data_IF_263623311189
#
_entry.id   IF_263623311189
#
_cell.length_a   1.000
_cell.length_b   1.000
_cell.length_c   1.000
_cell.angle_alpha   90.00
_cell.angle_beta   90.00
_cell.angle_gamma   90.00
#
_symmetry.space_group_name_H-M   'P 1'
#
loop_
_entity.id
_entity.type
_entity.pdbx_description
1 polymer ?
#
# COMPACT_ATOMS: atom_id res chain seq x y z
N UNK A 1 21.99 -8.87 -4.59
CA UNK A 1 20.71 -7.44 -4.19
C UNK A 1 19.68 -8.23 -4.34
N UNK A 2 18.38 -8.04 -3.70
CA UNK A 2 17.12 -8.29 -3.26
C UNK A 2 16.52 -8.00 -4.92
N UNK A 3 16.80 -9.19 -5.67
CA UNK A 3 16.07 -8.68 -6.93
C UNK A 3 14.84 -9.54 -6.54
N UNK A 4 13.57 -9.04 -6.48
CA UNK A 4 12.17 -9.25 -5.82
C UNK A 4 11.38 -9.24 -7.67
N UNK A 5 12.48 -8.54 -8.81
CA UNK A 5 11.62 -8.68 -10.26
C UNK A 5 10.33 -7.43 -9.90
N UNK A 6 10.24 -6.66 -8.90
CA UNK A 6 9.36 -5.62 -9.32
C UNK A 6 10.00 -4.62 -9.74
N UNK A 7 8.96 -3.55 -10.40
CA UNK A 7 9.79 -1.99 -11.68
C UNK A 7 9.36 -1.29 -10.21
N UNK A 8 8.55 -1.33 -9.36
CA UNK A 8 8.09 0.02 -8.56
C UNK A 8 6.78 -0.53 -7.79
N UNK A 9 5.62 0.23 -7.54
CA UNK A 9 5.00 0.08 -6.18
C UNK A 9 4.01 -0.89 -7.50
N UNK A 10 4.28 -2.61 -7.78
CA UNK A 10 3.32 -3.12 -8.98
C UNK A 10 2.38 -3.63 -7.91
N UNK A 11 0.98 -3.59 -8.18
CA UNK A 11 -0.28 -3.97 -7.62
C UNK A 11 0.08 -5.40 -7.02
N UNK A 12 -0.48 -5.55 -6.04
CA UNK A 12 -0.80 -7.01 -5.23
C UNK A 12 -1.76 -7.35 -5.22
N UNK A 13 -2.98 -6.45 -5.35
CA UNK A 13 -4.60 -7.21 -5.62
C UNK A 13 -4.94 -5.71 -6.52
N UNK A 14 -6.01 -6.76 -7.10
CA UNK A 14 -7.02 -5.99 -7.92
C UNK A 14 -8.25 -5.47 -7.29
N UNK A 15 -8.67 -4.14 -7.96
CA UNK A 15 -9.57 -3.15 -7.30
C UNK A 15 -10.78 -3.37 -7.21
N UNK A 16 -11.36 -4.87 -8.39
CA UNK A 16 -12.60 -5.41 -8.90
C UNK A 16 -12.97 -6.36 -7.48
N UNK A 17 -11.67 -7.07 -7.22
CA UNK A 17 -11.44 -7.95 -6.19
C UNK A 17 -12.23 -7.46 -5.07
N UNK A 18 -13.42 -7.97 -4.73
CA UNK A 18 -14.10 -7.73 -3.49
C UNK A 18 -13.37 -8.29 -2.30
N UNK A 19 -12.44 -9.06 -2.32
CA UNK A 19 -12.08 -9.28 -0.85
C UNK A 19 -10.12 -8.47 -0.62
N UNK A 20 -10.59 -7.62 -1.65
CA UNK A 20 -9.06 -6.75 -1.81
C UNK A 20 -8.70 -5.64 -0.79
N UNK A 21 -9.99 -4.67 -0.46
CA UNK A 21 -9.75 -3.82 1.21
C UNK A 21 -9.27 -4.85 2.34
N UNK A 22 -10.38 -6.47 2.45
CA UNK A 22 -10.08 -7.10 3.89
C UNK A 22 -8.19 -7.52 3.59
N UNK A 23 -7.85 -8.03 2.34
CA UNK A 23 -6.34 -8.07 2.39
C UNK A 23 -5.37 -7.15 2.45
N UNK A 24 -5.53 -6.10 1.84
CA UNK A 24 -5.12 -5.04 2.06
C UNK A 24 -4.98 -4.64 3.75
N UNK A 25 -5.68 -4.61 4.29
CA UNK A 25 -6.20 -3.85 5.57
C UNK A 25 -5.05 -5.04 6.57
N UNK A 26 -5.12 -6.73 6.16
CA UNK A 26 -4.78 -7.51 6.93
C UNK A 26 -3.24 -7.11 7.00
N UNK A 27 -2.39 -7.01 5.46
CA UNK A 27 -1.32 -6.63 5.18
C UNK A 27 -0.62 -5.43 5.69
N UNK A 28 -1.56 -4.37 6.07
CA UNK A 28 -0.96 -3.17 6.61
C UNK A 28 -1.15 -3.22 8.36
N UNK A 29 -2.13 -4.25 8.84
CA UNK A 29 -1.50 -4.01 10.37
C UNK A 29 -0.60 -5.52 10.89
N UNK A 30 -0.63 -6.48 10.20
CA UNK A 30 0.47 -7.53 10.13
C UNK A 30 1.52 -7.25 9.39
N UNK A 31 2.96 -6.86 9.49
CA UNK A 31 3.89 -6.64 8.60
C UNK A 31 4.33 -7.93 8.09
N UNK A 32 4.08 -7.72 6.96
CA UNK A 32 4.59 -9.14 5.75
C UNK A 32 5.63 -8.08 5.13
N UNK A 33 6.83 -9.41 4.32
CA UNK A 33 8.15 -8.28 3.59
C UNK A 33 7.13 -7.97 2.18
N UNK A 34 6.28 -8.02 1.85
CA UNK A 34 4.91 -7.63 0.69
C UNK A 34 4.38 -6.11 0.87
N UNK A 35 4.69 -5.32 2.83
CA UNK A 35 3.79 -4.51 3.19
C UNK A 35 3.74 -3.07 2.30
N UNK A 36 4.69 -3.60 2.19
CA UNK A 36 5.46 -2.00 1.09
C UNK A 36 4.82 -1.55 -0.02
N UNK A 37 4.15 -3.08 -0.93
CA UNK A 37 3.24 -2.66 -1.92
C UNK A 37 1.67 -2.65 -1.56
N UNK A 38 1.83 -3.37 -0.55
CA UNK A 38 0.29 -2.88 -0.02
C UNK A 38 -0.24 -1.59 0.56
N UNK A 39 0.61 -0.79 1.22
CA UNK A 39 0.67 0.84 1.47
C UNK A 39 -0.03 1.68 -0.06
N UNK A 40 0.90 1.14 -1.30
CA UNK A 40 0.58 1.60 -2.13
C UNK A 40 -0.95 1.06 -2.74
N UNK A 41 -1.00 -0.27 -2.52
CA UNK A 41 -2.74 -0.91 -2.98
C UNK A 41 -3.61 -0.13 -2.14
N UNK A 42 -3.00 0.28 -0.83
CA UNK A 42 -4.25 1.29 0.20
C UNK A 42 -4.64 2.62 -0.72
N UNK A 43 -3.42 3.07 -1.30
CA UNK A 43 -3.80 4.40 -1.54
C UNK A 43 -4.56 4.22 -2.90
N UNK A 44 -4.67 3.08 -3.41
CA UNK A 44 -5.37 3.30 -4.81
C UNK A 44 -6.87 2.77 -4.60
N UNK A 45 -6.68 2.17 -3.29
CA UNK A 45 -8.39 1.91 -2.76
C UNK A 45 -8.65 3.09 -2.35
N UNK A 46 -8.00 3.96 -1.81
CA UNK A 46 -8.62 5.13 -1.25
C UNK A 46 -8.67 5.65 -0.57
N UNK A 47 -7.33 4.63 0.85
CA UNK A 47 -7.45 4.95 1.59
C UNK A 47 -6.65 6.29 2.19
N UNK A 48 -7.06 7.04 3.36
CA UNK A 48 -6.12 7.78 3.32
C UNK A 48 -4.70 7.83 4.01
N UNK A 49 -4.18 8.71 4.61
CA UNK A 49 -2.65 8.57 5.10
C UNK A 49 -3.00 8.38 6.35
N UNK A 50 -4.11 9.24 7.50
CA UNK A 50 -4.23 8.64 8.46
C UNK A 50 -4.74 7.06 8.88
N UNK A 51 -5.78 6.79 7.86
CA UNK A 51 -6.15 5.56 7.41
C UNK A 51 -4.93 4.56 7.56
N UNK A 52 -3.89 4.57 7.00
CA UNK A 52 -3.09 3.92 6.29
C UNK A 52 -1.95 3.89 7.90
N UNK A 53 -2.00 4.98 8.13
CA UNK A 53 -0.65 5.39 9.79
C UNK A 53 -1.62 4.80 10.64
N UNK A 54 -2.94 4.69 10.89
CA UNK A 54 -3.59 3.89 12.09
C UNK A 54 -3.46 2.80 11.91
N UNK A 55 -3.09 2.12 11.07
CA UNK A 55 -2.87 0.59 10.80
C UNK A 55 -1.24 -0.01 11.04
N UNK A 56 -0.65 0.86 10.26
CA UNK A 56 0.80 0.78 10.70
C UNK A 56 1.82 1.22 11.07
N UNK A 57 1.39 2.29 11.84
CA UNK A 57 2.09 3.33 12.50
C UNK A 57 3.56 4.37 11.54
N UNK A 58 3.47 3.71 10.17
CA UNK A 58 4.65 4.44 9.68
C UNK A 58 3.97 6.28 9.32
N UNK A 59 4.93 6.48 10.01
CA UNK A 59 5.50 7.92 10.08
C UNK A 59 4.43 8.52 8.84
N UNK A 60 3.37 9.78 9.03
CA UNK A 60 2.77 10.23 7.75
C UNK A 60 3.84 10.96 6.85
N UNK A 61 4.43 11.70 7.03
CA UNK A 61 5.97 11.71 6.22
C UNK A 61 6.13 11.04 5.02
N UNK A 62 6.22 9.71 5.72
CA UNK A 62 7.03 8.94 4.34
C UNK A 62 5.08 8.30 3.96
N UNK A 63 4.10 8.34 4.12
CA UNK A 63 3.18 7.76 3.81
C UNK A 63 2.42 9.02 2.67
N UNK A 64 2.34 10.39 3.08
CA UNK A 64 2.38 11.47 1.70
C UNK A 64 3.33 11.19 0.51
N UNK A 65 4.33 10.96 0.34
CA UNK A 65 5.32 10.93 -0.65
C UNK A 65 5.03 9.16 -1.39
N UNK A 66 4.59 8.37 0.00
CA UNK A 66 3.99 7.03 -1.62
C UNK A 66 2.67 7.96 -1.85
N UNK A 67 1.94 8.07 -1.28
CA UNK A 67 0.67 8.48 -1.97
C UNK A 67 0.94 9.29 -3.16
N UNK A 68 1.80 10.09 -3.18
CA UNK A 68 1.64 11.32 -3.95
C UNK A 68 2.60 10.56 -5.46
N UNK A 69 3.82 9.30 -5.29
CA UNK A 69 3.80 8.48 -6.11
C UNK A 69 3.04 7.96 -7.07
N UNK A 70 2.02 7.19 -5.92
CA UNK A 70 0.58 6.59 -6.83
C UNK A 70 -0.07 7.48 -7.63
N UNK A 71 -0.19 8.20 -7.27
CA UNK A 71 -1.28 9.16 -7.64
C UNK A 71 -0.33 9.90 -9.08
N UNK A 72 1.01 10.23 -9.21
CA UNK A 72 1.46 10.14 -10.14
C UNK A 72 1.26 9.03 -11.40
N UNK A 73 0.95 7.66 -11.08
CA UNK A 73 1.31 6.92 -11.88
C UNK A 73 0.05 6.49 -12.94
N UNK A 74 -1.05 7.41 -12.26
CA UNK A 74 -2.71 7.28 -12.54
C UNK A 74 -2.44 8.25 -13.90
#
# INVERSE_FOLDING_TARGET
>A
GLDVGATGFDPKVSLDDPEALTKIRRELKVAGAERFWYIADAFRAVLSVDGVFNLTNIDRWFLVQIEELVRLEE
#
